data_IF_717396688105
#
_entry.id   IF_717396688105
#
_cell.length_a   1.000
_cell.length_b   1.000
_cell.length_c   1.000
_cell.angle_alpha   90.00
_cell.angle_beta   90.00
_cell.angle_gamma   90.00
#
_symmetry.space_group_name_H-M   'P 1'
#
loop_
_entity.id
_entity.type
_entity.pdbx_description
1 polymer ?
#
# COMPACT_ATOMS: atom_id res chain seq x y z
N UNK A 1 25.06 -3.48 24.97
CA UNK A 1 23.63 -4.10 24.94
C UNK A 1 22.63 -3.13 25.14
N UNK A 2 22.39 -1.70 25.86
CA UNK A 2 21.48 -1.24 26.18
C UNK A 2 20.74 -0.13 25.01
N UNK A 3 21.40 -0.23 23.83
CA UNK A 3 21.10 0.41 22.32
C UNK A 3 19.31 0.02 22.02
N UNK A 4 19.68 -1.38 21.88
CA UNK A 4 18.02 -1.90 21.22
C UNK A 4 17.05 -2.00 22.54
N UNK A 5 17.26 -1.73 23.33
CA UNK A 5 16.20 -2.51 24.63
C UNK A 5 15.81 -0.30 24.75
N UNK A 6 16.62 0.70 24.45
CA UNK A 6 16.50 1.81 24.22
C UNK A 6 15.47 2.18 23.19
N UNK A 7 16.07 1.82 22.25
CA UNK A 7 14.78 1.79 21.08
C UNK A 7 13.17 1.20 21.02
N UNK A 8 13.07 -0.20 21.32
CA UNK A 8 11.60 -0.78 21.42
C UNK A 8 10.79 0.13 22.77
N UNK A 9 11.31 0.91 23.48
CA UNK A 9 10.79 1.78 24.52
C UNK A 9 10.42 2.91 23.77
N UNK A 10 11.05 3.30 23.21
CA UNK A 10 10.50 4.54 21.88
C UNK A 10 9.69 4.24 20.82
N UNK A 11 10.11 3.23 20.53
CA UNK A 11 8.91 2.63 19.47
C UNK A 11 7.62 2.45 20.42
N UNK A 12 7.55 1.73 21.36
CA UNK A 12 6.66 1.85 22.25
C UNK A 12 5.41 2.99 22.43
N UNK A 13 6.64 4.09 23.08
CA UNK A 13 5.75 5.24 23.24
C UNK A 13 5.27 5.54 22.30
N UNK A 14 5.88 6.04 21.11
CA UNK A 14 5.00 6.59 19.88
C UNK A 14 4.05 5.79 19.64
N UNK A 15 3.85 4.92 19.83
CA UNK A 15 2.77 3.56 19.04
C UNK A 15 1.51 4.08 20.12
N UNK A 16 2.32 3.91 21.39
CA UNK A 16 0.69 4.82 22.55
C UNK A 16 0.19 5.64 22.17
N UNK A 17 1.41 6.86 21.93
CA UNK A 17 0.81 8.34 21.72
C UNK A 17 -0.37 8.05 20.11
N UNK A 18 0.78 7.95 19.30
CA UNK A 18 -0.87 7.82 18.29
C UNK A 18 -1.86 7.18 18.33
N UNK A 19 -1.61 5.87 18.66
CA UNK A 19 -3.24 5.62 19.23
C UNK A 19 -3.88 6.63 20.36
N UNK A 20 -3.41 7.63 21.15
CA UNK A 20 -4.39 8.71 21.88
C UNK A 20 -4.77 9.64 21.05
N UNK A 21 -3.70 10.04 20.22
CA UNK A 21 -4.21 10.90 18.96
C UNK A 21 -5.22 10.47 18.45
N UNK A 22 -5.01 9.36 18.02
CA UNK A 22 -6.40 8.95 17.25
C UNK A 22 -7.58 8.85 17.61
N UNK A 23 -7.88 8.80 19.11
CA UNK A 23 -8.78 8.69 19.70
C UNK A 23 -9.81 9.88 19.69
N UNK A 24 -8.58 10.94 20.03
CA UNK A 24 -8.81 12.60 19.94
C UNK A 24 -9.33 12.89 18.96
N UNK A 25 -8.96 12.61 18.20
CA UNK A 25 -8.86 13.13 16.56
C UNK A 25 -10.69 12.81 15.85
N UNK A 26 -10.86 11.31 17.05
CA UNK A 26 -12.22 10.60 16.27
C UNK A 26 -13.29 11.87 16.79
N UNK A 27 -13.00 11.90 18.27
CA UNK A 27 -13.61 12.70 19.01
C UNK A 27 -14.16 14.07 18.15
N UNK A 28 -12.74 14.73 18.29
CA UNK A 28 -12.88 15.89 17.34
C UNK A 28 -13.70 16.23 16.16
N UNK A 29 -13.55 15.25 15.49
CA UNK A 29 -14.17 15.32 13.81
C UNK A 29 -15.96 14.70 14.54
N UNK A 30 -16.28 14.35 15.16
CA UNK A 30 -17.71 14.44 16.07
C UNK A 30 -18.10 15.61 15.95
N UNK A 31 -17.50 16.35 16.59
CA UNK A 31 -17.67 17.61 17.28
C UNK A 31 -17.60 18.26 16.08
N UNK A 32 -16.61 18.80 15.58
CA UNK A 32 -16.11 19.67 14.23
C UNK A 32 -15.87 18.84 12.90
N UNK A 33 -17.37 18.45 12.07
CA UNK A 33 -17.01 17.64 10.61
C UNK A 33 -16.37 18.38 9.84
N UNK A 34 -16.43 19.09 9.90
CA UNK A 34 -15.30 20.27 9.03
C UNK A 34 -13.75 19.95 9.20
N UNK A 35 -13.40 19.47 10.09
CA UNK A 35 -11.82 18.81 10.57
C UNK A 35 -11.43 17.55 9.92
N UNK A 36 -12.65 16.84 9.12
CA UNK A 36 -12.17 15.52 8.87
C UNK A 36 -11.50 15.56 7.40
N UNK A 37 -10.14 14.81 7.68
CA UNK A 37 -9.66 14.85 6.51
C UNK A 37 -10.60 13.98 5.10
N UNK A 38 -10.31 14.67 3.64
CA UNK A 38 -10.56 14.03 2.94
C UNK A 38 -10.76 12.82 2.65
N UNK A 39 -11.62 11.85 1.49
CA UNK A 39 -10.92 10.68 1.48
C UNK A 39 -9.61 10.73 0.94
N UNK A 40 -8.91 9.68 0.60
CA UNK A 40 -7.56 9.41 0.27
C UNK A 40 -7.71 9.34 -1.29
N UNK A 41 -8.63 9.08 -1.76
CA UNK A 41 -9.82 8.86 -3.65
C UNK A 41 -9.42 10.45 -4.17
N UNK A 42 -10.10 11.31 -3.16
CA UNK A 42 -9.58 13.35 -3.72
C UNK A 42 -7.89 13.52 -3.67
N UNK A 43 -7.24 12.72 -3.51
CA UNK A 43 -5.99 13.25 -3.45
C UNK A 43 -5.46 13.12 -4.91
N UNK A 44 -4.77 14.13 -5.89
CA UNK A 44 -4.44 14.35 -6.88
C UNK A 44 -3.34 12.93 -7.21
N UNK A 45 -2.59 12.71 -6.71
CA UNK A 45 -1.45 11.34 -6.92
C UNK A 45 -2.53 9.89 -6.69
N UNK A 46 -3.55 9.53 -5.86
CA UNK A 46 -4.25 8.39 -5.70
C UNK A 46 -4.01 7.71 -6.92
N UNK A 47 -4.14 8.05 -8.27
CA UNK A 47 -4.02 6.99 -9.46
C UNK A 47 -2.79 6.29 -9.41
N UNK A 48 -1.51 7.41 -9.39
CA UNK A 48 -0.11 6.74 -9.72
C UNK A 48 0.33 6.19 -7.94
N UNK A 49 -0.27 6.67 -6.87
CA UNK A 49 -0.16 5.79 -5.78
C UNK A 49 -0.87 3.94 -6.06
N UNK A 50 -2.05 4.06 -7.04
CA UNK A 50 -2.09 2.51 -7.03
C UNK A 50 -1.47 1.67 -7.77
N UNK A 51 -0.63 2.36 -8.05
CA UNK A 51 0.12 1.57 -9.22
C UNK A 51 1.67 0.79 -8.50
N UNK A 52 1.88 1.69 -7.15
CA UNK A 52 2.81 0.83 -6.68
C UNK A 52 1.93 -0.19 -5.94
N UNK A 53 0.82 -0.62 -5.74
CA UNK A 53 0.44 -2.08 -5.49
C UNK A 53 1.34 -2.91 -6.27
N UNK A 54 1.47 -2.85 -7.95
CA UNK A 54 2.23 -4.04 -8.57
C UNK A 54 3.63 -3.79 -7.96
N UNK A 55 4.05 -2.74 -7.74
CA UNK A 55 5.87 -3.01 -6.88
C UNK A 55 5.74 -4.23 -6.18
N UNK A 56 7.03 -4.94 -6.49
CA UNK A 56 7.41 -6.09 -5.43
C UNK A 56 7.51 -5.95 -4.13
N UNK A 57 8.00 -4.66 -3.73
CA UNK A 57 7.86 -4.39 -2.51
C UNK A 57 6.86 -3.77 -1.47
N UNK A 58 5.58 -3.85 -2.12
CA UNK A 58 4.47 -3.51 -1.87
C UNK A 58 4.09 -4.95 -1.70
N UNK A 59 3.46 -5.92 -2.87
CA UNK A 59 3.72 -6.95 -2.04
C UNK A 59 3.91 -8.28 -1.57
N UNK A 60 5.36 -7.90 -1.10
CA UNK A 60 6.10 -8.49 -0.45
C UNK A 60 5.93 -8.25 1.34
N UNK A 61 5.61 -6.91 1.18
CA UNK A 61 4.97 -5.91 2.45
C UNK A 61 3.90 -6.19 3.04
N UNK A 62 2.91 -6.84 2.03
CA UNK A 62 1.25 -7.30 2.40
C UNK A 62 1.70 -8.85 3.09
N UNK A 63 2.54 -9.96 2.55
CA UNK A 63 2.72 -11.14 2.73
C UNK A 63 3.34 -11.02 4.42
N UNK A 64 4.23 -10.04 4.65
CA UNK A 64 4.85 -9.91 5.79
C UNK A 64 3.98 -9.23 6.76
N UNK A 65 3.13 -8.33 6.60
CA UNK A 65 2.39 -8.25 7.43
C UNK A 65 1.22 -9.03 8.01
N UNK A 66 0.61 -9.95 6.77
CA UNK A 66 -0.16 -11.12 6.82
C UNK A 66 0.48 -11.81 8.03
N UNK A 67 1.25 -12.55 7.80
CA UNK A 67 2.47 -13.10 8.67
C UNK A 67 2.16 -13.08 9.57
N UNK A 68 2.71 -11.20 10.35
CA UNK A 68 2.93 -11.01 11.64
C UNK A 68 1.96 -11.06 12.45
N UNK A 69 0.82 -10.58 11.61
CA UNK A 69 -1.06 -10.53 12.02
C UNK A 69 -0.96 -12.14 12.78
N UNK A 70 -0.33 -12.94 11.63
CA UNK A 70 -0.60 -14.62 12.25
C UNK A 70 0.13 -15.21 12.93
N UNK A 71 1.48 -14.77 12.82
CA UNK A 71 2.34 -14.92 13.80
C UNK A 71 2.08 -16.19 14.97
N UNK A 72 1.50 -15.51 15.97
CA UNK A 72 0.68 -16.67 16.66
C UNK A 72 0.27 -18.33 16.06
N UNK A 73 -0.37 -18.38 14.79
CA UNK A 73 -0.94 -19.42 14.25
C UNK A 73 0.31 -20.22 13.96
N UNK A 74 1.49 -19.92 13.83
CA UNK A 74 2.47 -20.46 13.20
C UNK A 74 2.78 -20.37 11.69
N UNK A 75 2.45 -18.94 11.25
CA UNK A 75 2.44 -18.49 9.86
C UNK A 75 3.88 -18.79 9.32
N UNK A 76 4.40 -17.98 10.36
CA UNK A 76 6.69 -17.95 10.16
C UNK A 76 6.96 -19.26 9.15
N UNK A 77 6.61 -20.27 9.44
CA UNK A 77 6.69 -21.51 8.84
C UNK A 77 5.91 -21.43 7.38
N UNK A 78 4.79 -20.93 6.92
CA UNK A 78 3.99 -20.25 5.56
C UNK A 78 4.61 -19.81 4.82
N UNK A 79 5.55 -18.41 5.64
CA UNK A 79 5.91 -17.07 4.97
C UNK A 79 7.55 -17.60 4.02
N UNK A 80 8.21 -18.49 3.84
CA UNK A 80 9.11 -18.66 2.95
C UNK A 80 8.12 -19.07 1.59
N UNK A 81 6.85 -20.00 2.13
CA UNK A 81 6.31 -20.33 -0.10
C UNK A 81 5.45 -18.66 0.11
N UNK A 82 4.80 -18.10 1.37
CA UNK A 82 4.03 -16.67 0.62
C UNK A 82 4.99 -15.49 -0.14
N UNK A 83 6.04 -15.78 0.36
CA UNK A 83 7.25 -14.98 -0.80
C UNK A 83 7.55 -15.44 -1.68
N UNK A 84 8.05 -16.78 -2.08
CA UNK A 84 7.95 -17.71 -3.32
C UNK A 84 6.78 -17.55 -4.23
N UNK A 85 5.70 -17.21 -3.91
CA UNK A 85 4.18 -16.83 -4.07
C UNK A 85 4.22 -15.56 -4.89
N UNK A 86 4.11 -14.58 -3.88
CA UNK A 86 4.64 -13.21 -4.12
C UNK A 86 5.14 -12.86 -5.07
N UNK A 87 6.79 -13.46 -5.12
CA UNK A 87 7.68 -13.27 -6.37
C UNK A 87 7.03 -13.58 -7.59
N UNK A 88 6.56 -14.99 -7.80
CA UNK A 88 5.43 -15.69 -8.71
C UNK A 88 4.73 -14.61 -9.83
N UNK A 89 4.31 -14.23 -8.86
CA UNK A 89 2.66 -13.28 -9.24
C UNK A 89 3.62 -11.82 -9.46
N UNK A 90 4.32 -11.34 -9.04
CA UNK A 90 5.03 -10.12 -9.72
C UNK A 90 5.52 -10.94 -11.11
N UNK A 91 6.23 -11.78 -11.29
CA UNK A 91 7.19 -12.13 -12.40
C UNK A 91 5.78 -11.92 -13.46
N UNK A 92 4.58 -12.21 -13.43
CA UNK A 92 3.79 -12.67 -14.14
C UNK A 92 3.16 -11.18 -14.17
N UNK A 93 2.85 -10.41 -13.38
CA UNK A 93 2.54 -9.02 -13.61
C UNK A 93 3.76 -8.68 -14.34
N UNK A 94 4.81 -8.69 -14.37
CA UNK A 94 6.00 -8.37 -14.80
C UNK A 94 6.17 -8.16 -16.47
N UNK A 95 5.60 -9.75 -16.90
CA UNK A 95 5.73 -10.14 -18.04
C UNK A 95 4.57 -9.88 -18.86
N UNK A 96 3.60 -9.50 -18.14
CA UNK A 96 2.02 -8.69 -18.60
C UNK A 96 2.39 -7.21 -19.04
N UNK A 97 3.00 -6.51 -17.97
CA UNK A 97 3.45 -5.40 -17.88
C UNK A 97 4.57 -5.12 -19.54
N UNK A 98 5.22 -5.92 -19.08
CA UNK A 98 6.17 -5.92 -20.87
C UNK A 98 5.77 -5.80 -22.06
N UNK A 99 4.84 -7.18 -22.09
CA UNK A 99 4.04 -7.41 -23.40
C UNK A 99 2.91 -6.29 -24.02
N UNK A 100 2.25 -5.52 -22.58
CA UNK A 100 1.93 -4.25 -23.20
C UNK A 100 2.46 -3.06 -23.34
N UNK A 101 4.06 -3.02 -22.89
CA UNK A 101 4.42 -2.21 -23.40
C UNK A 101 5.53 -2.16 -24.73
N UNK A 102 5.62 -2.93 -25.23
CA UNK A 102 6.15 -3.57 -25.79
C UNK A 102 4.89 -3.68 -27.45
N UNK A 103 3.66 -3.96 -26.75
CA UNK A 103 2.78 -4.28 -28.04
C UNK A 103 2.61 -2.46 -28.99
N UNK A 104 2.26 -1.69 -27.70
CA UNK A 104 2.20 -0.04 -28.37
C UNK A 104 3.22 0.63 -27.61
N UNK A 105 4.30 1.24 -28.35
CA UNK A 105 5.47 2.29 -27.82
C UNK A 105 4.07 3.60 -28.42
N UNK A 106 3.75 3.58 -29.82
CA UNK A 106 2.53 4.72 -30.03
C UNK A 106 1.14 4.62 -29.17
N UNK A 107 0.82 3.16 -28.92
CA UNK A 107 -0.64 3.67 -27.98
C UNK A 107 -0.29 3.89 -26.47
N UNK A 108 0.81 4.18 -25.68
CA UNK A 108 1.91 4.63 -24.44
C UNK A 108 2.05 6.15 -24.77
N UNK A 109 1.89 6.59 -26.09
CA UNK A 109 2.72 8.00 -26.64
C UNK A 109 0.61 8.80 -26.85
N UNK A 110 0.09 8.12 -27.17
CA UNK A 110 -1.05 8.36 -27.17
C UNK A 110 -2.32 8.13 -25.91
N UNK A 111 -2.06 7.39 -25.27
CA UNK A 111 -2.61 7.13 -24.07
C UNK A 111 -2.11 8.22 -22.72
N UNK A 112 -0.76 8.47 -23.18
CA UNK A 112 0.01 9.54 -22.33
C UNK A 112 -0.52 10.91 -22.65
N UNK A 113 -0.87 11.21 -23.69
CA UNK A 113 -1.60 12.23 -24.40
C UNK A 113 -2.59 12.41 -24.05
N UNK A 114 -3.74 11.62 -23.99
CA UNK A 114 -5.23 11.45 -23.53
C UNK A 114 -5.37 10.86 -21.76
N UNK A 115 -4.07 10.75 -21.34
CA UNK A 115 -3.98 10.40 -20.17
C UNK A 115 -4.86 10.38 -18.82
N UNK A 116 -5.66 11.94 -19.22
CA UNK A 116 -6.57 12.49 -18.12
C UNK A 116 -8.09 11.85 -18.57
N UNK A 117 -8.05 11.69 -19.84
CA UNK A 117 -9.56 10.59 -20.01
C UNK A 117 -9.87 10.05 -19.95
N UNK A 118 -8.80 8.73 -19.99
CA UNK A 118 -9.17 7.01 -19.81
C UNK A 118 -9.25 6.96 -18.35
N UNK A 119 -8.50 8.02 -17.28
CA UNK A 119 -8.63 7.65 -16.19
C UNK A 119 -10.10 8.01 -15.16
N UNK A 120 -11.00 8.29 -16.02
CA UNK A 120 -12.35 8.55 -15.91
C UNK A 120 -13.09 8.07 -15.98
N UNK A 121 -13.09 7.03 -16.48
CA UNK A 121 -13.42 5.56 -17.47
C UNK A 121 -13.34 4.43 -16.89
N UNK A 122 -12.24 4.07 -16.28
CA UNK A 122 -12.22 2.80 -15.31
C UNK A 122 -12.98 2.43 -14.09
N UNK A 123 -13.80 1.72 -14.38
CA UNK A 123 -15.17 1.83 -13.61
C UNK A 123 -14.31 1.29 -12.19
N UNK A 124 -14.92 1.88 -11.20
CA UNK A 124 -15.25 2.39 -10.10
C UNK A 124 -15.44 0.96 -8.96
N UNK A 125 -14.35 0.11 -8.61
CA UNK A 125 -14.08 -1.15 -8.12
C UNK A 125 -13.99 -0.70 -6.15
#
# INVERSE_FOLDING_TARGET
MGGYIALFKKLYKIKKQHKKEQKIYQQTIQIFPQLKYPSLETCGDYEQALRYKFHLSYMLGEVLIKADKTWHKGSGFKLKNDIKKANKEFKIFKEIFNNFAKLSPNIIKIISKNKQAFLKELPRI
#
